data_IF_623983991492
#
_entry.id   IF_623983991492
#
_cell.length_a   1.000
_cell.length_b   1.000
_cell.length_c   1.000
_cell.angle_alpha   90.00
_cell.angle_beta   90.00
_cell.angle_gamma   90.00
#
_symmetry.space_group_name_H-M   'P 1'
#
loop_
_entity.id
_entity.type
_entity.pdbx_description
1 polymer ?
#
# COMPACT_ATOMS: atom_id res chain seq x y z
N UNK A 1 -12.51 5.64 -18.25
CA UNK A 1 -12.69 5.07 -16.90
C UNK A 1 -11.34 5.94 -16.05
N UNK A 2 -11.54 6.74 -15.02
CA UNK A 2 -10.87 7.37 -13.82
C UNK A 2 -9.96 6.32 -13.16
N UNK A 3 -8.93 6.06 -13.30
CA UNK A 3 -8.12 5.16 -12.60
C UNK A 3 -8.27 5.44 -10.67
N UNK A 4 -8.64 4.80 -9.56
CA UNK A 4 -9.26 4.69 -8.77
C UNK A 4 -7.29 5.65 -8.40
N UNK A 5 -7.32 6.40 -7.19
CA UNK A 5 -6.36 6.85 -6.45
C UNK A 5 -6.80 6.87 -5.25
N UNK A 6 -5.89 6.41 -4.66
CA UNK A 6 -5.45 6.07 -2.86
C UNK A 6 -4.91 7.27 -1.98
N UNK A 7 -5.54 7.29 -1.04
CA UNK A 7 -4.54 8.20 0.21
C UNK A 7 -4.45 7.60 1.64
N UNK A 8 -3.31 7.84 2.15
CA UNK A 8 -3.53 7.31 3.18
C UNK A 8 -4.39 7.51 4.52
N UNK A 9 -4.89 6.60 5.19
CA UNK A 9 -6.11 6.96 5.83
C UNK A 9 -5.37 7.42 7.57
N UNK A 10 -5.75 8.30 7.82
CA UNK A 10 -4.91 8.83 9.30
C UNK A 10 -3.74 8.79 9.45
N UNK A 11 -2.85 8.22 10.29
CA UNK A 11 -1.19 8.40 9.81
C UNK A 11 -0.71 7.08 10.38
N UNK A 12 -0.02 6.59 9.76
CA UNK A 12 0.44 5.33 9.46
C UNK A 12 2.07 5.84 8.96
N UNK A 13 3.00 5.09 10.29
CA UNK A 13 4.53 5.06 9.91
C UNK A 13 5.20 3.68 8.55
N UNK A 14 6.11 3.61 8.27
CA UNK A 14 6.91 2.47 8.20
C UNK A 14 8.22 2.19 9.16
N UNK A 15 8.28 1.46 9.78
CA UNK A 15 9.07 0.92 10.46
C UNK A 15 9.86 -0.32 10.00
N UNK A 16 11.15 -0.28 10.08
CA UNK A 16 12.37 -1.41 9.64
C UNK A 16 13.31 -1.88 11.04
N UNK A 17 13.32 -3.14 10.92
CA UNK A 17 13.26 -3.67 12.23
C UNK A 17 14.41 -4.99 11.56
N UNK A 18 15.79 -4.49 11.86
CA UNK A 18 16.97 -5.77 10.75
C UNK A 18 16.09 -5.73 9.40
N UNK A 19 15.80 -6.58 8.76
CA UNK A 19 14.92 -6.99 7.68
C UNK A 19 13.39 -7.12 7.49
N UNK A 20 12.76 -7.00 8.66
CA UNK A 20 11.17 -6.72 8.58
C UNK A 20 11.01 -5.62 8.32
N UNK A 21 9.75 -5.10 7.64
CA UNK A 21 9.03 -3.75 7.24
C UNK A 21 7.74 -3.91 7.87
N UNK A 22 7.50 -2.80 8.99
CA UNK A 22 6.59 -2.73 10.01
C UNK A 22 5.61 -1.83 9.27
N UNK A 23 4.10 -1.51 8.93
CA UNK A 23 3.46 -0.74 8.56
C UNK A 23 2.63 -0.37 10.73
N UNK A 24 3.00 0.73 11.12
CA UNK A 24 2.20 1.00 12.30
C UNK A 24 1.59 2.25 12.15
N UNK A 25 0.06 2.05 12.35
CA UNK A 25 -1.08 3.42 12.44
C UNK A 25 -0.95 3.63 14.07
N UNK A 26 -0.46 5.09 13.85
CA UNK A 26 -0.25 5.86 15.17
C UNK A 26 -1.45 7.19 14.65
N UNK A 27 -2.31 7.00 13.94
CA UNK A 27 -3.44 7.76 14.09
C UNK A 27 -4.71 7.35 13.37
N UNK A 28 -5.68 7.49 13.34
CA UNK A 28 -7.01 7.19 12.74
C UNK A 28 -7.36 5.59 13.17
N UNK A 29 -8.80 5.17 12.70
CA UNK A 29 -8.80 4.08 12.97
C UNK A 29 -8.39 2.81 13.56
N UNK A 30 -7.16 2.58 12.28
CA UNK A 30 -6.49 1.51 12.36
C UNK A 30 -5.69 1.59 13.74
N UNK A 31 -5.03 2.83 14.22
CA UNK A 31 -4.44 2.83 15.31
C UNK A 31 -5.48 2.48 16.67
N UNK A 32 -6.58 2.38 16.61
CA UNK A 32 -7.70 1.69 17.72
C UNK A 32 -7.75 0.28 17.61
N UNK A 33 -7.37 -0.24 16.99
CA UNK A 33 -7.12 -1.74 16.59
C UNK A 33 -5.89 -2.54 17.68
N UNK A 34 -4.68 -1.28 17.96
CA UNK A 34 -3.81 -1.75 18.13
C UNK A 34 -2.92 -2.98 17.04
N UNK A 35 -3.34 -2.87 16.06
CA UNK A 35 -2.47 -3.66 14.95
C UNK A 35 -1.47 -3.11 14.45
N UNK A 36 0.17 -4.05 14.24
CA UNK A 36 0.96 -3.64 13.56
C UNK A 36 1.13 -4.75 12.00
N UNK A 37 1.15 -4.06 10.93
CA UNK A 37 1.37 -4.94 9.45
C UNK A 37 2.43 -5.19 9.20
N UNK A 38 3.16 -6.04 9.40
CA UNK A 38 4.38 -7.05 8.38
C UNK A 38 3.67 -6.54 7.04
N UNK A 39 4.78 -6.09 6.35
CA UNK A 39 4.71 -6.10 4.65
C UNK A 39 6.36 -6.77 4.23
N UNK A 40 6.14 -7.31 3.06
CA UNK A 40 7.55 -7.42 2.46
C UNK A 40 8.20 -6.46 1.72
N UNK A 41 9.28 -6.62 0.96
CA UNK A 41 9.52 -5.74 0.32
C UNK A 41 8.83 -4.84 -0.67
N UNK A 42 8.08 -5.60 -1.52
CA UNK A 42 7.18 -5.16 -2.61
C UNK A 42 6.30 -4.35 -1.87
N UNK A 43 5.80 -4.90 -0.60
CA UNK A 43 4.11 -4.32 -0.08
C UNK A 43 4.88 -3.01 0.35
N UNK A 44 6.29 -2.54 0.61
CA UNK A 44 6.76 -1.17 1.27
C UNK A 44 7.05 -0.62 -0.15
N UNK A 45 7.29 -0.86 -1.06
CA UNK A 45 7.63 -0.20 -2.41
C UNK A 45 6.20 0.19 -2.85
N UNK A 46 5.21 -0.37 -2.76
CA UNK A 46 3.70 -0.27 -2.88
C UNK A 46 2.99 0.76 -2.15
N UNK A 47 2.82 0.83 -0.93
CA UNK A 47 2.86 1.38 0.30
C UNK A 47 3.29 2.97 -0.28
N UNK A 48 4.81 3.07 -0.72
CA UNK A 48 5.02 4.32 -0.51
C UNK A 48 4.61 5.27 -1.77
N UNK A 49 4.21 4.37 -2.79
CA UNK A 49 3.32 5.17 -3.47
C UNK A 49 2.11 5.52 -3.67
N UNK A 50 1.47 4.28 -2.85
CA UNK A 50 -0.21 4.62 -3.20
C UNK A 50 -0.79 5.11 -1.70
N UNK A 51 -0.07 5.32 -1.07
CA UNK A 51 -0.33 6.04 -0.18
C UNK A 51 -0.27 7.60 -0.02
N UNK A 52 0.73 8.22 -1.27
CA UNK A 52 0.95 9.22 -1.81
C UNK A 52 0.30 10.11 -3.14
N UNK A 53 -1.19 8.80 -3.58
CA UNK A 53 -1.96 9.05 -4.70
C UNK A 53 -1.34 8.73 -6.25
N UNK A 54 -0.25 8.15 -6.09
CA UNK A 54 -0.20 7.18 -7.35
C UNK A 54 -0.77 6.50 -8.05
N UNK A 55 -1.32 6.21 -9.15
CA UNK A 55 -2.00 5.48 -9.84
C UNK A 55 -1.82 3.89 -9.53
N UNK A 56 -2.55 3.06 -9.31
CA UNK A 56 -2.11 1.53 -9.18
C UNK A 56 -1.59 0.42 -10.19
N UNK A 57 -2.17 1.11 -11.75
CA UNK A 57 -1.57 0.64 -12.73
C UNK A 57 -0.32 1.35 -12.76
N UNK A 58 0.27 2.50 -12.57
CA UNK A 58 1.51 2.99 -12.49
C UNK A 58 2.31 2.23 -11.75
N UNK A 59 1.63 2.30 -10.14
CA UNK A 59 2.58 1.36 -9.72
C UNK A 59 2.82 -0.01 -9.76
N UNK A 60 1.80 -0.69 -10.32
CA UNK A 60 2.08 -2.24 -10.91
C UNK A 60 3.10 -2.09 -12.12
N UNK A 61 3.34 -1.00 -13.23
CA UNK A 61 3.94 -0.96 -14.06
C UNK A 61 5.53 -1.00 -13.40
N UNK A 62 5.80 0.03 -12.47
CA UNK A 62 6.71 0.12 -11.64
C UNK A 62 7.39 -0.89 -10.84
N UNK A 63 6.51 -1.96 -10.16
CA UNK A 63 6.43 -3.29 -9.36
C UNK A 63 7.18 -4.17 -10.61
N UNK A 64 6.66 -4.28 -11.83
CA UNK A 64 7.14 -5.64 -12.99
C UNK A 64 8.36 -4.95 -13.31
N UNK A 65 8.84 -3.92 -13.61
CA UNK A 65 10.13 -3.42 -13.66
C UNK A 65 11.16 -3.84 -12.75
N UNK A 66 11.04 -3.26 -11.62
CA UNK A 66 12.09 -3.88 -10.20
C UNK A 66 11.82 -5.14 -9.72
N UNK A 67 10.67 -5.50 -9.98
CA UNK A 67 10.92 -6.29 -8.79
C UNK A 67 11.31 -7.72 -10.51
N UNK A 68 11.09 -7.69 -11.56
CA UNK A 68 11.03 -8.61 -12.72
C UNK A 68 10.30 -9.27 -12.70
N UNK A 69 8.53 -8.86 -12.72
CA UNK A 69 7.69 -10.10 -12.55
C UNK A 69 6.91 -9.45 -13.60
N UNK A 70 6.00 -10.99 -14.30
CA UNK A 70 5.08 -10.16 -14.94
C UNK A 70 3.78 -8.82 -14.90
N UNK A 71 3.84 -7.79 -15.82
CA UNK A 71 2.49 -7.01 -15.95
C UNK A 71 1.15 -7.45 -15.12
N UNK A 72 1.00 -9.01 -15.48
CA UNK A 72 -0.22 -9.67 -15.04
C UNK A 72 -0.47 -9.83 -13.38
N UNK A 73 0.90 -10.19 -12.96
CA UNK A 73 1.30 -10.25 -11.58
C UNK A 73 1.26 -8.86 -10.57
N UNK A 74 1.97 -8.35 -11.46
CA UNK A 74 2.19 -7.29 -10.44
C UNK A 74 0.69 -6.44 -10.23
N UNK A 75 0.01 -6.19 -11.00
CA UNK A 75 -0.99 -5.50 -11.36
C UNK A 75 -2.67 -6.35 -10.49
N UNK A 76 -2.16 -7.50 -10.09
CA UNK A 76 -3.09 -8.67 -9.45
C UNK A 76 -2.47 -8.10 -7.46
N UNK A 77 -1.30 -8.07 -7.49
CA UNK A 77 -0.63 -8.31 -6.25
C UNK A 77 -1.06 -6.64 -5.78
N UNK A 78 -1.02 -5.45 -6.71
CA UNK A 78 -1.07 -4.20 -6.66
C UNK A 78 -2.83 -3.96 -6.06
N UNK A 79 -3.39 -4.67 -6.75
CA UNK A 79 -5.32 -4.72 -6.51
C UNK A 79 -5.46 -5.40 -5.19
N UNK A 80 -4.86 -6.77 -5.10
CA UNK A 80 -5.09 -7.55 -3.48
C UNK A 80 -4.42 -6.34 -2.63
N UNK A 81 -2.98 -5.73 -2.62
CA UNK A 81 -2.59 -5.31 -1.28
C UNK A 81 -3.18 -3.66 -0.93
N UNK A 82 -3.50 -3.19 -2.30
CA UNK A 82 -4.35 -2.27 -2.04
C UNK A 82 -5.74 -2.88 -1.40
N UNK A 83 -6.54 -3.51 -2.00
CA UNK A 83 -7.57 -3.99 -1.65
C UNK A 83 -7.70 -4.10 0.40
N UNK A 84 -6.81 -4.70 0.69
CA UNK A 84 -5.96 -5.47 1.87
C UNK A 84 -5.66 -4.14 3.26
N UNK A 85 -5.52 -2.84 2.56
CA UNK A 85 -4.65 -1.56 3.22
C UNK A 85 -6.01 -1.08 3.41
N UNK A 86 -7.53 -1.14 2.78
CA UNK A 86 -8.74 -0.49 2.52
C UNK A 86 -9.61 -0.80 3.64
N UNK A 87 -9.85 -2.51 3.50
CA UNK A 87 -9.80 -2.96 4.26
C UNK A 87 -9.24 -3.16 6.02
N UNK A 88 -8.71 -2.90 6.18
CA UNK A 88 -7.87 -2.56 7.27
C UNK A 88 -7.52 -1.30 7.98
N UNK A 89 -8.03 -0.32 7.07
CA UNK A 89 -7.87 1.42 6.97
C UNK A 89 -6.91 2.32 7.31
N UNK A 90 -6.08 1.35 6.53
CA UNK A 90 -4.81 2.00 6.33
C UNK A 90 -4.64 2.96 5.12
N UNK A 91 -5.15 2.39 4.08
CA UNK A 91 -5.58 3.39 2.75
C UNK A 91 -7.20 3.59 2.80
N UNK A 92 -7.73 4.77 2.09
CA UNK A 92 -9.22 5.20 1.39
C UNK A 92 -9.11 5.93 0.00
N UNK A 93 -9.69 5.49 -0.97
CA UNK A 93 -9.92 5.98 -2.08
C UNK A 93 -10.29 7.20 -2.35
N UNK A 94 -9.43 8.36 -3.22
CA UNK A 94 -9.75 9.87 -3.60
C UNK A 94 -11.08 9.55 -4.02
N UNK A 95 -12.06 10.51 -3.78
CA UNK A 95 -12.93 10.71 -4.18
C UNK A 95 -12.90 11.86 -5.87
N UNK A 96 -13.35 11.56 -6.60
CA UNK A 96 -12.48 11.93 -8.18
C UNK A 96 -13.68 13.18 -8.38
#
# INVERSE_FOLDING_TARGET
>A
MNAPRYRMKGRVVLRRIGPDRLLVPVAGDAAQENCVFPVNETGEFMWNRLSVGVAPEQVAEEVAREFAVSADAATADCRAFAGELVANHLLEEQPS
#
